data_IF_040008454399
#
_entry.id   IF_040008454399
#
_cell.length_a   1.000
_cell.length_b   1.000
_cell.length_c   1.000
_cell.angle_alpha   90.00
_cell.angle_beta   90.00
_cell.angle_gamma   90.00
#
_symmetry.space_group_name_H-M   'P 1'
#
loop_
_entity.id
_entity.type
_entity.pdbx_description
1 polymer ?
#
# COMPACT_ATOMS: atom_id res chain seq x y z
N UNK A 1 -15.81 0.86 -5.29
CA UNK A 1 -16.14 -0.38 -6.09
C UNK A 1 -15.84 0.36 -7.78
N UNK A 2 -15.50 -0.69 -8.39
CA UNK A 2 -15.09 -0.66 -9.80
C UNK A 2 -16.59 -0.50 -10.62
N UNK A 3 -17.19 0.23 -11.77
CA UNK A 3 -18.18 0.07 -11.83
C UNK A 3 -18.69 -1.90 -12.21
N UNK A 4 -19.65 -2.81 -11.93
CA UNK A 4 -19.44 -3.81 -12.09
C UNK A 4 -19.02 -4.64 -11.61
N UNK A 5 -17.85 -4.81 -10.93
CA UNK A 5 -17.12 -5.50 -10.45
C UNK A 5 -17.60 -5.20 -8.60
N UNK A 6 -17.68 -6.60 -7.92
CA UNK A 6 -17.52 -7.00 -6.37
C UNK A 6 -16.25 -7.30 -6.27
N UNK A 7 -16.59 -7.33 -4.55
CA UNK A 7 -15.38 -7.75 -4.01
C UNK A 7 -15.91 -8.54 -2.92
N UNK A 8 -15.03 -9.80 -2.60
CA UNK A 8 -15.52 -10.91 -1.03
C UNK A 8 -14.63 -9.40 -0.26
N UNK A 9 -15.07 -9.32 1.15
CA UNK A 9 -14.26 -9.37 2.63
C UNK A 9 -14.59 -9.73 3.02
N UNK A 10 -13.59 -10.67 3.53
CA UNK A 10 -13.31 -11.19 4.55
C UNK A 10 -12.21 -10.82 5.99
N UNK A 11 -12.76 -9.44 6.34
CA UNK A 11 -12.19 -9.14 8.10
C UNK A 11 -14.19 -8.70 8.36
N UNK A 12 -13.52 -8.43 9.79
CA UNK A 12 -14.71 -7.81 10.57
C UNK A 12 -14.81 -6.33 9.66
N UNK A 13 -16.59 -6.65 9.32
CA UNK A 13 -17.33 -5.33 8.68
C UNK A 13 -17.41 -4.01 9.93
N UNK A 14 -17.13 -4.23 11.13
CA UNK A 14 -16.88 -3.20 11.81
C UNK A 14 -15.26 -2.12 12.15
N UNK A 15 -14.78 -3.26 11.66
CA UNK A 15 -13.22 -2.40 11.89
C UNK A 15 -13.34 -0.84 10.87
N UNK A 16 -12.51 -0.12 11.44
CA UNK A 16 -12.02 1.17 10.85
C UNK A 16 -10.93 1.23 10.95
N UNK A 17 -10.61 2.51 9.89
CA UNK A 17 -9.33 2.70 9.48
C UNK A 17 -9.25 4.45 9.05
N UNK A 18 -8.52 5.19 9.50
CA UNK A 18 -7.83 6.41 9.07
C UNK A 18 -6.25 5.97 9.20
N UNK A 19 -6.01 7.18 8.24
CA UNK A 19 -4.23 7.37 8.22
C UNK A 19 -3.76 8.28 9.64
N UNK A 20 -3.34 8.17 10.27
CA UNK A 20 -2.69 8.50 11.70
C UNK A 20 -1.32 9.47 11.44
N UNK A 21 -1.36 10.49 11.84
CA UNK A 21 0.63 11.04 11.81
C UNK A 21 1.19 9.99 12.76
N UNK A 22 2.31 10.33 12.21
CA UNK A 22 3.59 9.33 12.69
C UNK A 22 3.76 7.70 12.69
N UNK A 23 2.01 7.22 11.67
CA UNK A 23 2.16 6.01 11.42
C UNK A 23 2.83 5.67 10.24
N UNK A 24 4.00 4.54 10.23
CA UNK A 24 4.84 4.69 9.11
C UNK A 24 4.91 3.33 8.57
N UNK A 25 4.06 2.38 9.40
CA UNK A 25 4.16 0.84 8.66
C UNK A 25 4.37 0.54 7.21
N UNK A 26 3.55 1.26 6.52
CA UNK A 26 3.52 1.38 5.12
C UNK A 26 5.01 1.81 3.98
N UNK A 27 5.42 2.27 4.80
CA UNK A 27 6.90 2.75 4.52
C UNK A 27 8.42 1.65 5.35
N UNK A 28 7.50 0.84 5.86
CA UNK A 28 8.94 0.22 6.70
C UNK A 28 9.54 -1.28 5.78
N UNK A 29 8.66 -1.16 4.57
CA UNK A 29 9.01 -2.48 3.21
C UNK A 29 9.32 -1.74 1.85
N UNK A 30 10.38 -2.52 0.99
CA UNK A 30 10.22 -2.16 -0.34
C UNK A 30 9.08 -2.71 -0.92
N UNK A 31 7.97 -1.28 -1.36
CA UNK A 31 6.79 -1.80 -2.15
C UNK A 31 6.82 -2.26 -3.73
N UNK A 32 6.14 -3.06 -3.73
CA UNK A 32 5.98 -3.65 -5.29
C UNK A 32 5.04 -2.48 -6.10
N UNK A 33 6.28 -2.12 -7.34
CA UNK A 33 5.12 -1.42 -8.36
C UNK A 33 4.83 -2.48 -9.69
N UNK A 34 3.35 -2.12 -9.85
CA UNK A 34 3.12 -2.25 -10.70
C UNK A 34 3.22 -1.92 -12.49
N UNK A 35 2.78 -1.96 -13.52
CA UNK A 35 3.05 -1.38 -14.84
C UNK A 35 2.59 -0.10 -15.03
N UNK A 36 1.52 0.46 -14.24
CA UNK A 36 0.79 1.86 -14.17
C UNK A 36 1.69 2.66 -13.01
N UNK A 37 1.74 2.22 -11.74
CA UNK A 37 2.73 2.44 -10.91
C UNK A 37 3.77 3.10 -11.22
N UNK A 38 5.07 2.60 -11.97
CA UNK A 38 6.14 2.56 -12.54
C UNK A 38 5.70 4.17 -13.39
N UNK A 39 4.57 4.05 -14.64
CA UNK A 39 4.38 4.80 -15.55
C UNK A 39 4.26 6.52 -14.54
N UNK A 40 3.02 6.36 -13.48
CA UNK A 40 3.02 7.27 -13.01
C UNK A 40 4.14 7.96 -12.19
N UNK A 41 5.15 6.85 -11.36
CA UNK A 41 6.51 7.26 -10.70
C UNK A 41 7.10 8.05 -11.30
N UNK A 42 7.61 7.15 -12.63
CA UNK A 42 8.93 8.33 -13.91
C UNK A 42 8.56 9.72 -14.11
N UNK A 43 6.72 10.14 -13.46
CA UNK A 43 6.53 11.48 -13.94
C UNK A 43 6.94 12.18 -12.18
N UNK A 44 7.39 11.72 -11.39
CA UNK A 44 7.11 12.03 -9.92
C UNK A 44 8.66 12.46 -9.19
N UNK A 45 9.35 11.03 -9.98
CA UNK A 45 10.90 10.92 -9.35
C UNK A 45 11.62 10.01 -10.10
N UNK A 46 13.11 9.97 -9.90
CA UNK A 46 13.93 9.33 -10.93
C UNK A 46 13.97 7.69 -10.78
N UNK A 47 12.92 7.12 -11.29
CA UNK A 47 12.82 5.52 -11.43
C UNK A 47 14.30 4.88 -11.26
N UNK A 48 15.37 5.60 -11.46
CA UNK A 48 16.90 4.59 -11.23
C UNK A 48 17.33 4.62 -9.33
N UNK A 49 17.16 6.04 -9.04
CA UNK A 49 17.18 6.57 -7.43
C UNK A 49 16.30 5.68 -6.67
N UNK A 50 15.03 6.10 -7.18
CA UNK A 50 14.17 5.52 -6.01
C UNK A 50 13.58 3.76 -5.97
N UNK A 51 13.60 3.30 -7.04
CA UNK A 51 13.47 2.04 -7.39
C UNK A 51 14.56 1.11 -7.40
N UNK A 52 14.09 -0.27 -6.76
CA UNK A 52 15.24 -1.36 -6.60
C UNK A 52 14.36 -2.78 -7.67
N UNK A 53 15.27 -3.42 -8.29
CA UNK A 53 14.53 -4.78 -9.13
C UNK A 53 15.37 -5.95 -8.32
N UNK A 54 14.25 -7.08 -8.18
CA UNK A 54 14.17 -8.48 -7.53
C UNK A 54 13.37 -8.94 -8.19
N UNK A 55 13.78 -10.30 -8.64
CA UNK A 55 13.73 -11.56 -9.62
C UNK A 55 12.66 -11.14 -10.82
N UNK A 56 13.20 -9.72 -11.35
CA UNK A 56 12.66 -8.73 -12.83
C UNK A 56 11.22 -8.48 -12.39
N UNK A 57 10.78 -7.64 -10.82
CA UNK A 57 9.85 -7.06 -10.22
C UNK A 57 10.41 -5.92 -9.84
N UNK A 58 9.70 -4.64 -9.64
CA UNK A 58 10.23 -3.54 -9.46
C UNK A 58 9.59 -3.30 -8.13
N UNK A 59 10.69 -3.13 -7.03
CA UNK A 59 9.87 -2.02 -5.70
C UNK A 59 10.20 -0.94 -5.44
N UNK A 60 9.53 -0.32 -4.86
CA UNK A 60 10.18 1.14 -4.03
C UNK A 60 11.62 0.62 -3.17
N UNK A 61 12.77 1.72 -3.39
CA UNK A 61 14.20 1.16 -3.08
C UNK A 61 14.02 1.49 -1.15
N UNK A 62 14.32 0.40 -0.40
CA UNK A 62 14.91 0.80 1.04
C UNK A 62 16.13 1.28 1.26
N UNK A 63 16.38 2.74 2.24
CA UNK A 63 17.45 2.92 2.41
C UNK A 63 17.63 3.29 3.57
N UNK A 64 19.27 3.66 4.10
CA UNK A 64 19.20 3.60 5.83
C UNK A 64 18.27 5.44 5.92
N UNK A 65 17.72 5.31 7.01
CA UNK A 65 17.29 6.81 7.56
C UNK A 65 17.63 6.52 8.98
N UNK A 66 18.19 7.58 9.18
CA UNK A 66 18.35 8.67 10.69
C UNK A 66 17.59 8.77 11.22
N UNK A 67 16.41 8.33 11.60
CA UNK A 67 15.19 9.24 12.36
C UNK A 67 14.46 7.43 12.81
N UNK A 68 13.35 8.03 13.58
CA UNK A 68 12.46 7.02 14.76
C UNK A 68 11.47 6.40 13.66
N UNK A 69 11.15 7.14 12.56
CA UNK A 69 10.24 6.35 11.37
C UNK A 69 10.73 5.01 10.52
N UNK A 70 12.29 4.49 10.82
CA UNK A 70 12.64 3.72 10.25
C UNK A 70 12.59 2.38 10.85
N UNK A 71 12.21 1.46 10.15
CA UNK A 71 12.09 -0.28 10.63
C UNK A 71 13.47 -0.41 11.64
N UNK A 72 13.29 -1.88 12.10
CA UNK A 72 14.35 -1.65 13.15
C UNK A 72 15.85 -2.26 12.65
N UNK A 73 15.99 -2.34 11.41
CA UNK A 73 16.94 -2.59 10.60
C UNK A 73 17.87 -1.13 10.24
N UNK A 74 16.96 -0.12 10.71
CA UNK A 74 17.54 0.91 10.58
C UNK A 74 17.12 1.55 8.96
N UNK A 75 16.13 0.93 8.10
CA UNK A 75 16.20 1.12 7.22
C UNK A 75 14.39 1.19 6.84
N UNK A 76 14.06 2.54 5.55
CA UNK A 76 12.24 2.76 5.16
C UNK A 76 12.49 2.78 3.70
N UNK A 77 11.68 2.84 3.31
CA UNK A 77 11.34 3.38 1.74
C UNK A 77 12.10 4.66 1.45
N UNK A 78 12.37 5.13 0.42
CA UNK A 78 12.98 6.35 0.08
C UNK A 78 11.93 7.40 0.10
N UNK A 79 10.75 7.18 -0.08
CA UNK A 79 10.01 8.03 0.31
C UNK A 79 9.28 8.65 1.57
N UNK A 80 10.00 7.95 2.52
CA UNK A 80 9.70 8.31 3.52
C UNK A 80 10.52 9.52 3.82
N UNK A 81 9.80 10.97 4.07
CA UNK A 81 10.48 11.98 5.07
C UNK A 81 10.91 11.78 6.21
N UNK A 82 11.67 12.37 7.12
CA UNK A 82 12.08 12.76 8.33
C UNK A 82 10.62 13.16 9.06
N UNK A 83 10.43 13.81 8.70
CA UNK A 83 8.99 14.04 9.62
C UNK A 83 7.65 13.07 9.92
N UNK A 84 8.20 11.46 9.24
CA UNK A 84 7.13 10.32 9.10
C UNK A 84 6.05 10.40 7.95
N UNK A 85 6.61 11.53 7.09
CA UNK A 85 5.52 11.58 5.66
C UNK A 85 5.98 10.86 4.39
N UNK A 86 5.23 10.32 3.68
CA UNK A 86 5.24 9.86 2.29
C UNK A 86 5.43 11.43 1.65
N UNK A 87 6.51 11.73 0.84
CA UNK A 87 6.92 12.45 -0.10
C UNK A 87 6.37 12.41 -1.70
N UNK A 88 5.60 11.53 -1.68
CA UNK A 88 4.70 10.99 -2.91
C UNK A 88 3.23 11.61 -2.76
N UNK A 89 2.97 11.17 -1.54
CA UNK A 89 1.76 11.85 -0.96
C UNK A 89 1.10 13.20 -0.25
N UNK A 90 2.28 13.43 0.29
CA UNK A 90 2.11 15.10 0.52
C UNK A 90 2.55 16.23 -0.68
N UNK A 91 3.15 15.91 -1.83
CA UNK A 91 3.39 16.28 -3.00
C UNK A 91 2.66 15.96 -3.68
N UNK A 92 2.24 14.93 -4.26
CA UNK A 92 1.39 14.88 -5.56
C UNK A 92 -0.10 14.32 -5.11
N UNK A 93 -0.44 13.84 -3.95
CA UNK A 93 -1.60 13.15 -3.52
C UNK A 93 -1.60 11.90 -3.73
N UNK A 94 -0.88 11.27 -4.06
CA UNK A 94 -0.48 10.00 -5.20
C UNK A 94 0.44 9.13 -4.03
N UNK A 95 0.21 7.81 -4.32
CA UNK A 95 0.49 6.50 -3.79
C UNK A 95 0.11 5.43 -4.52
N UNK A 96 1.49 4.74 -5.16
CA UNK A 96 1.54 3.07 -5.44
C UNK A 96 0.38 2.15 -5.02
N UNK A 97 -0.22 2.02 -5.82
CA UNK A 97 -1.14 1.14 -5.84
C UNK A 97 -1.54 0.16 -4.53
N UNK A 98 -0.56 -0.53 -4.11
CA UNK A 98 0.14 -1.01 -2.78
C UNK A 98 -0.13 -0.11 -1.94
N UNK A 99 0.55 0.89 -1.89
CA UNK A 99 0.35 1.87 -0.53
C UNK A 99 -1.08 2.36 -0.05
N UNK A 100 -1.81 2.74 -1.53
CA UNK A 100 -3.19 2.98 -1.39
C UNK A 100 -4.14 1.85 -0.87
N UNK A 101 -4.07 0.92 -0.95
CA UNK A 101 -4.49 -0.45 -0.35
C UNK A 101 -4.12 -0.68 1.11
N UNK A 102 -3.19 -0.07 1.73
CA UNK A 102 -2.83 -0.20 2.88
C UNK A 102 -3.79 0.04 4.38
N UNK A 103 -4.21 -0.53 5.41
CA UNK A 103 -3.75 -1.95 5.48
C UNK A 103 -4.50 -3.32 4.69
N UNK A 104 -4.98 -2.76 3.94
CA UNK A 104 -5.66 -4.21 3.71
C UNK A 104 -4.91 -4.95 2.49
N UNK A 105 -5.32 -5.99 2.63
CA UNK A 105 -4.41 -7.68 1.64
C UNK A 105 -5.34 -7.88 0.63
N UNK A 106 -5.44 -7.42 -0.35
CA UNK A 106 -6.01 -8.37 -1.52
C UNK A 106 -5.40 -9.10 -2.68
N UNK A 107 -6.15 -10.16 -3.04
CA UNK A 107 -6.01 -11.39 -3.70
C UNK A 107 -7.52 -11.90 -4.66
N UNK A 108 -7.13 -12.56 -5.00
CA UNK A 108 -7.64 -13.21 -6.53
C UNK A 108 -7.08 -14.88 -6.60
N UNK A 109 -8.12 -15.53 -6.44
CA UNK A 109 -8.27 -16.62 -6.70
C UNK A 109 -7.98 -17.56 -8.10
N UNK A 110 -8.55 -16.83 -8.91
CA UNK A 110 -7.90 -17.52 -10.66
C UNK A 110 -8.82 -16.56 -11.29
N UNK A 111 -8.54 -16.38 -12.55
CA UNK A 111 -8.75 -15.68 -13.82
C UNK A 111 -10.51 -15.44 -13.71
N UNK A 112 -10.90 -13.96 -13.72
CA UNK A 112 -12.61 -13.85 -13.59
C UNK A 112 -12.90 -13.78 -12.45
N UNK A 113 -12.09 -14.13 -11.18
CA UNK A 113 -12.87 -14.39 -9.54
C UNK A 113 -12.42 -13.04 -8.88
N UNK A 114 -13.40 -12.86 -8.02
CA UNK A 114 -13.74 -11.37 -7.58
C UNK A 114 -12.42 -11.50 -6.89
N UNK A 115 -12.32 -10.18 -6.13
CA UNK A 115 -11.55 -9.71 -5.47
C UNK A 115 -11.61 -10.13 -4.10
N UNK A 116 -10.55 -11.16 -3.47
CA UNK A 116 -10.83 -11.40 -2.04
C UNK A 116 -9.91 -10.05 -1.25
N UNK A 117 -10.80 -9.77 -0.42
CA UNK A 117 -10.21 -8.38 0.72
C UNK A 117 -10.20 -8.83 2.20
N UNK A 118 -9.11 -8.61 2.38
CA UNK A 118 -8.31 -9.33 4.03
C UNK A 118 -7.79 -8.03 4.63
N UNK A 119 -7.23 -7.99 6.10
CA UNK A 119 -6.44 -7.01 6.26
C UNK A 119 -5.66 -7.93 6.63
N UNK A 120 -4.29 -7.44 7.22
CA UNK A 120 -2.59 -7.63 7.15
C UNK A 120 -2.79 -7.86 8.33
N UNK A 121 -2.10 -9.16 8.39
CA UNK A 121 -1.72 -9.85 9.94
C UNK A 121 -0.85 -8.67 10.68
N UNK A 122 0.18 -8.11 10.47
CA UNK A 122 1.09 -7.41 10.56
C UNK A 122 0.31 -5.85 10.87
N UNK A 123 -0.71 -5.29 9.75
CA UNK A 123 -1.34 -4.46 10.25
C UNK A 123 -2.13 -4.13 11.53
N UNK A 124 -3.01 -5.19 11.75
CA UNK A 124 -3.69 -5.72 12.96
C UNK A 124 -2.97 -5.11 14.13
N UNK A 125 -1.39 -5.95 14.14
CA UNK A 125 -0.53 -5.84 15.66
C UNK A 125 0.27 -4.04 15.57
N UNK A 126 0.42 -3.91 14.38
CA UNK A 126 1.37 -2.61 14.04
C UNK A 126 0.95 -1.24 13.74
N UNK A 127 -0.58 -1.36 12.87
CA UNK A 127 -0.90 0.02 12.71
C UNK A 127 -1.69 0.90 13.58
N UNK A 128 -1.38 1.81 14.37
CA UNK A 128 -1.94 3.10 14.61
C UNK A 128 -3.23 3.26 14.61
N UNK A 129 -3.73 3.48 12.96
CA UNK A 129 -4.92 3.66 11.90
C UNK A 129 -6.21 2.62 12.26
N UNK A 130 -5.85 1.58 12.81
CA UNK A 130 -6.97 0.59 12.87
C UNK A 130 -7.68 0.47 14.14
N UNK A 131 -9.38 1.01 13.87
CA UNK A 131 -9.69 1.10 15.00
C UNK A 131 -9.93 2.32 15.95
N UNK A 132 -9.44 3.70 15.22
CA UNK A 132 -9.21 4.60 15.81
C UNK A 132 -10.05 5.81 15.92
N UNK A 133 -10.82 5.93 14.60
CA UNK A 133 -12.39 6.77 13.61
C UNK A 133 -13.34 5.51 13.83
N UNK A 134 -14.61 6.56 13.17
CA UNK A 134 -15.84 6.28 12.64
C UNK A 134 -15.63 5.59 11.41
N UNK A 135 -14.68 5.89 10.80
CA UNK A 135 -14.63 5.32 9.46
C UNK A 135 -14.39 4.01 8.74
N UNK A 136 -15.68 3.25 8.74
CA UNK A 136 -15.62 2.05 8.47
C UNK A 136 -15.00 1.71 7.27
N UNK A 137 -13.76 0.45 7.23
CA UNK A 137 -13.37 0.11 5.92
C UNK A 137 -14.41 -0.51 4.88
N UNK A 138 -15.63 -0.96 5.29
CA UNK A 138 -16.27 -1.61 4.65
C UNK A 138 -16.98 -0.78 3.69
N UNK A 139 -17.70 0.22 4.34
CA UNK A 139 -17.82 1.15 3.44
C UNK A 139 -17.27 2.15 2.95
N UNK A 140 -16.25 2.27 3.00
CA UNK A 140 -15.44 3.22 2.30
C UNK A 140 -14.09 2.44 1.18
N UNK A 141 -14.51 0.94 1.27
CA UNK A 141 -14.03 0.29 0.34
C UNK A 141 -13.26 0.75 -1.03
N UNK A 142 -13.99 1.63 -1.77
CA UNK A 142 -14.02 1.64 -3.03
C UNK A 142 -12.87 2.70 -3.25
N UNK A 143 -12.22 3.88 -1.68
CA UNK A 143 -10.87 4.64 -1.99
C UNK A 143 -10.47 3.95 -1.75
N UNK A 144 -9.90 2.60 -1.53
CA UNK A 144 -8.56 1.56 -1.03
C UNK A 144 -8.85 0.07 -2.04
N UNK A 145 -9.44 0.59 -3.17
CA UNK A 145 -9.42 -0.32 -4.42
C UNK A 145 -9.26 -0.02 -5.67
N UNK A 146 -7.67 0.91 -6.20
CA UNK A 146 -7.24 1.22 -7.03
C UNK A 146 -8.00 0.44 -8.53
N UNK A 147 -8.11 1.09 -9.83
CA UNK A 147 -8.12 0.37 -10.72
C UNK A 147 -7.34 -0.23 -11.17
N UNK A 148 -6.60 -0.36 -10.94
CA UNK A 148 -5.35 -1.25 -11.39
C UNK A 148 -5.71 -2.59 -10.90
N UNK A 149 -5.81 -2.61 -9.73
CA UNK A 149 -5.94 -4.23 -9.19
C UNK A 149 -7.11 -4.97 -9.32
N UNK A 150 -8.13 -4.20 -10.22
CA UNK A 150 -9.01 -5.08 -11.14
C UNK A 150 -8.88 -5.43 -12.35
N UNK A 151 -8.05 -4.84 -12.99
CA UNK A 151 -6.79 -5.15 -14.04
C UNK A 151 -5.60 -5.69 -14.34
N UNK A 152 -5.18 -6.25 -13.14
CA UNK A 152 -4.04 -7.43 -12.93
C UNK A 152 -4.64 -8.90 -12.95
N UNK A 153 -4.20 -9.58 -13.87
CA UNK A 153 -3.82 -10.90 -13.46
C UNK A 153 -3.72 -11.22 -12.57
N UNK A 154 -2.66 -11.10 -11.46
CA UNK A 154 -2.22 -11.56 -10.07
C UNK A 154 -2.20 -10.06 -9.67
N UNK A 155 -3.08 -9.75 -8.87
CA UNK A 155 -3.16 -8.07 -7.95
C UNK A 155 -3.01 -8.87 -6.53
N UNK A 156 -2.48 -10.16 -5.92
CA UNK A 156 -1.48 -10.27 -4.63
C UNK A 156 -0.71 -9.10 -4.45
N UNK A 157 -1.35 -8.48 -3.23
CA UNK A 157 -0.35 -7.54 -2.22
C UNK A 157 0.72 -7.87 -1.01
N UNK A 158 0.31 -9.27 -0.98
CA UNK A 158 1.35 -9.76 -0.02
C UNK A 158 2.62 -10.23 -0.43
N UNK A 159 2.54 -10.08 -1.38
CA UNK A 159 4.25 -10.39 -2.23
C UNK A 159 5.29 -8.67 -1.51
N UNK A 160 5.94 -9.40 -0.58
CA UNK A 160 7.27 -8.67 0.16
C UNK A 160 8.40 -9.23 -0.62
N UNK A 161 9.41 -8.14 -0.13
CA UNK A 161 10.77 -8.14 -0.81
C UNK A 161 11.82 -9.00 0.38
#
# INVERSE_FOLDING_TARGET
>A
MYPGREAVVEFDPSLTFECVDGCTWCCHHGVLLYGPDLHELAERADLSASTTEVRGERFTRREPKAHDHAADDGAACHFLDGDGRCSLHATDDWKPARCSVFPLSVRREAPDAPLRVDVREEATDHCDGLDVSERRLVANLAAFLPAVLWELPDPDTRREL
#
